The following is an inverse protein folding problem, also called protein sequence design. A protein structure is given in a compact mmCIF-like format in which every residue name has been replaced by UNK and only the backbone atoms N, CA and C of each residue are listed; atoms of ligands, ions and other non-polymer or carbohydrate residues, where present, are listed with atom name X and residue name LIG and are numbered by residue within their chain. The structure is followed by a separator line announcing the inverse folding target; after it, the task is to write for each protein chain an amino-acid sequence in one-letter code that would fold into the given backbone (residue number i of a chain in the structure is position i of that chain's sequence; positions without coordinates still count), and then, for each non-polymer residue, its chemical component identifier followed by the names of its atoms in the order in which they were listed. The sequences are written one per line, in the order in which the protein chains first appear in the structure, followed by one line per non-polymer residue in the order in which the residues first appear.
data_IF_401284386634
#
_entry.id   IF_401284386634
#
_cell.length_a   1.000
_cell.length_b   1.000
_cell.length_c   1.000
_cell.angle_alpha   90.00
_cell.angle_beta   90.00
_cell.angle_gamma   90.00
#
_symmetry.space_group_name_H-M   'P 1'
#
loop_
_entity.id
_entity.type
_entity.pdbx_description
1 polymer ?
#
# COMPACT_ATOMS: atom_id res chain seq x y z
N UNK A 1 13.26 -13.73 -22.52
CA UNK A 1 12.26 -13.79 -20.92
C UNK A 1 10.89 -12.85 -21.21
N UNK A 2 9.61 -12.57 -20.84
CA UNK A 2 9.14 -11.49 -20.84
C UNK A 2 9.12 -10.32 -19.59
N UNK A 3 8.79 -9.13 -20.07
CA UNK A 3 9.90 -8.02 -19.00
C UNK A 3 8.72 -8.04 -18.02
N UNK A 4 9.24 -8.28 -16.75
CA UNK A 4 7.78 -8.04 -15.29
C UNK A 4 7.25 -6.73 -15.43
N UNK A 5 6.30 -6.01 -14.79
CA UNK A 5 5.62 -4.98 -15.06
C UNK A 5 6.54 -3.97 -14.10
N UNK A 6 7.26 -4.41 -13.72
CA UNK A 6 8.32 -3.39 -12.25
C UNK A 6 9.67 -3.05 -13.64
N UNK A 7 9.96 -3.96 -14.41
CA UNK A 7 10.98 -3.33 -15.41
C UNK A 7 10.16 -2.75 -16.25
N UNK A 8 8.86 -2.51 -16.75
CA UNK A 8 8.34 -1.84 -17.79
C UNK A 8 8.37 -0.71 -16.94
N UNK A 9 7.79 -0.51 -15.86
CA UNK A 9 7.16 0.67 -14.83
C UNK A 9 8.34 1.69 -14.63
N UNK A 10 9.61 1.13 -14.46
CA UNK A 10 10.87 1.27 -14.15
C UNK A 10 11.65 2.41 -14.91
N UNK A 11 11.18 2.25 -16.73
CA UNK A 11 11.43 2.61 -17.40
C UNK A 11 10.61 3.95 -17.87
N UNK A 12 9.62 4.29 -17.91
CA UNK A 12 8.32 4.82 -17.51
C UNK A 12 7.57 5.72 -15.95
N UNK A 13 6.21 5.22 -16.53
CA UNK A 13 5.70 5.66 -15.06
C UNK A 13 4.62 4.45 -14.33
N UNK A 14 4.39 4.80 -13.14
CA UNK A 14 3.81 3.47 -12.29
C UNK A 14 2.18 3.32 -13.09
N UNK A 15 1.68 3.85 -13.93
CA UNK A 15 0.76 3.69 -14.66
C UNK A 15 0.70 2.89 -15.89
N UNK A 16 2.28 3.04 -16.09
CA UNK A 16 2.21 1.84 -17.54
C UNK A 16 2.46 1.05 -17.11
N UNK A 17 1.93 0.16 -16.90
CA UNK A 17 2.08 -1.76 -17.37
C UNK A 17 1.73 -2.66 -18.19
N UNK A 18 1.87 -3.34 -18.24
CA UNK A 18 1.23 -4.57 -19.11
C UNK A 18 0.24 -5.39 -18.38
N UNK A 19 -0.67 -4.79 -18.95
CA UNK A 19 -2.33 -6.13 -18.74
C UNK A 19 -2.11 -7.36 -18.79
N UNK A 20 -1.52 -7.63 -19.89
CA UNK A 20 -1.39 -9.36 -19.90
C UNK A 20 -0.69 -10.12 -18.84
N UNK A 21 0.46 -9.72 -17.98
CA UNK A 21 1.31 -10.27 -16.80
C UNK A 21 0.00 -10.13 -15.53
N UNK A 22 -1.14 -9.75 -15.77
CA UNK A 22 -1.92 -9.41 -14.34
C UNK A 22 -2.71 -11.21 -14.94
N UNK A 23 -2.00 -12.41 -15.15
CA UNK A 23 -2.80 -13.50 -14.71
C UNK A 23 -3.76 -13.37 -13.64
N UNK A 24 -5.06 -13.89 -14.09
CA UNK A 24 -5.81 -14.06 -12.58
C UNK A 24 -5.63 -15.43 -11.93
N UNK A 25 -4.60 -16.61 -12.34
CA UNK A 25 -4.27 -17.58 -11.79
C UNK A 25 -2.99 -17.16 -11.19
N UNK A 26 -2.02 -15.99 -10.80
CA UNK A 26 -1.51 -15.58 -9.72
C UNK A 26 -2.14 -15.37 -8.76
N UNK A 27 -0.86 -15.79 -7.32
CA UNK A 27 -1.41 -15.41 -6.13
C UNK A 27 -0.87 -14.33 -5.60
N UNK A 28 -2.00 -13.36 -5.79
CA UNK A 28 -1.92 -11.78 -5.74
C UNK A 28 -1.71 -10.93 -4.63
N UNK A 29 -2.44 -12.14 -3.69
CA UNK A 29 -2.53 -11.46 -2.18
C UNK A 29 -2.11 -12.35 -1.20
N UNK A 30 -1.30 -12.22 -0.43
CA UNK A 30 -0.68 -13.68 0.45
C UNK A 30 -1.46 -12.58 2.04
N UNK A 31 -2.41 -13.55 2.61
CA UNK A 31 -2.57 -13.10 3.52
C UNK A 31 -1.53 -13.97 5.15
N UNK A 32 -0.48 -13.33 5.85
CA UNK A 32 0.13 -13.86 6.59
C UNK A 32 -0.54 -14.09 7.80
N UNK A 33 -1.62 -13.80 8.50
CA UNK A 33 -1.90 -14.15 10.11
C UNK A 33 -2.56 -12.52 10.33
N UNK A 34 -3.15 -12.82 11.23
CA UNK A 34 -3.65 -12.14 11.91
C UNK A 34 -3.03 -11.29 13.47
N UNK A 35 -3.48 -9.89 13.72
CA UNK A 35 -2.90 -9.30 15.00
C UNK A 35 -3.72 -8.87 15.88
N UNK A 36 -4.03 -9.35 16.95
CA UNK A 36 -5.27 -9.45 17.37
C UNK A 36 -5.77 -7.71 18.15
N UNK A 37 -6.48 -6.84 17.31
CA UNK A 37 -6.92 -5.46 17.79
C UNK A 37 -7.21 -5.34 19.07
N UNK A 38 -6.13 -3.93 19.56
CA UNK A 38 -6.47 -3.02 20.50
C UNK A 38 -6.04 -2.24 20.40
N UNK A 39 -6.46 -1.22 19.56
CA UNK A 39 -6.54 -0.07 19.35
C UNK A 39 -7.99 1.05 18.95
N UNK A 40 -8.87 0.23 19.62
CA UNK A 40 -10.02 1.31 19.13
C UNK A 40 -9.57 2.96 19.62
N UNK A 41 -9.40 3.24 20.78
CA UNK A 41 -9.05 4.84 21.23
C UNK A 41 -8.02 5.45 20.05
N UNK A 42 -7.20 4.49 19.56
CA UNK A 42 -6.02 5.13 18.74
C UNK A 42 -6.43 5.08 17.41
N UNK A 43 -7.26 4.14 17.10
CA UNK A 43 -7.82 4.41 15.63
C UNK A 43 -8.53 5.93 15.02
N UNK A 44 -9.56 6.14 16.04
CA UNK A 44 -10.67 7.02 16.18
C UNK A 44 -10.17 8.22 16.15
N UNK A 45 -8.46 8.61 16.96
CA UNK A 45 -7.77 9.75 16.68
C UNK A 45 -7.13 9.98 15.41
N UNK A 46 -6.32 8.37 14.62
CA UNK A 46 -5.69 8.44 13.50
C UNK A 46 -6.61 8.56 12.82
N UNK A 47 -7.96 8.18 12.62
CA UNK A 47 -9.34 9.07 11.69
C UNK A 47 -9.13 10.34 11.85
N UNK A 48 -9.22 10.41 12.92
CA UNK A 48 -9.92 12.27 12.85
C UNK A 48 -8.79 13.23 12.29
N UNK A 49 -7.56 12.77 12.73
CA UNK A 49 -6.01 13.47 12.37
C UNK A 49 -5.80 13.24 10.72
N UNK A 50 -6.20 12.63 10.25
CA UNK A 50 -5.50 12.09 9.02
C UNK A 50 -5.86 13.16 8.05
N UNK A 51 -4.53 13.61 6.97
CA UNK A 51 -4.78 14.87 6.21
C UNK A 51 -4.93 14.25 4.26
N UNK A 52 -5.78 14.99 4.06
CA UNK A 52 -6.59 14.60 2.70
C UNK A 52 -4.57 14.53 1.81
N UNK A 53 -4.51 13.63 0.95
CA UNK A 53 -3.26 13.70 -0.04
C UNK A 53 -3.94 13.68 -1.77
N UNK A 54 -3.14 13.98 -2.42
CA UNK A 54 -3.50 14.07 -3.94
C UNK A 54 -2.29 13.36 -4.35
N UNK A 55 -2.72 13.05 -5.62
CA UNK A 55 -1.35 12.22 -6.23
C UNK A 55 0.15 13.12 -6.16
N UNK A 56 -0.36 15.06 -6.30
CA UNK A 56 0.82 15.55 -5.91
C UNK A 56 1.60 15.63 -4.96
N UNK A 57 0.82 15.35 -3.80
CA UNK A 57 0.67 14.96 -2.58
C UNK A 57 1.64 14.09 -1.51
N UNK A 58 1.31 13.06 -1.92
CA UNK A 58 1.32 11.95 -1.71
C UNK A 58 3.04 11.91 -1.88
N UNK A 59 3.32 11.18 -0.48
CA UNK A 59 4.69 10.93 0.00
C UNK A 59 5.44 12.03 0.22
N UNK A 60 4.76 13.34 0.99
CA UNK A 60 5.66 14.16 1.63
C UNK A 60 5.25 14.20 2.62
N UNK A 61 5.24 14.45 4.26
CA UNK A 61 6.78 15.41 4.13
C UNK A 61 7.85 14.29 3.91
N UNK A 62 7.76 13.08 4.84
CA UNK A 62 8.62 12.14 5.46
C UNK A 62 9.13 11.17 4.53
N UNK A 63 8.63 11.36 3.19
CA UNK A 63 9.21 10.33 1.89
C UNK A 63 11.13 10.76 1.64
N UNK A 64 11.81 9.95 2.53
CA UNK A 64 13.13 10.10 2.01
C UNK A 64 14.06 9.93 0.73
N UNK A 65 12.99 9.63 0.15
CA UNK A 65 13.33 8.65 -1.14
C UNK A 65 12.35 9.42 -2.38
N UNK A 66 13.25 10.71 -2.44
CA UNK A 66 12.57 11.80 -3.12
C UNK A 66 12.80 11.42 -4.72
N UNK A 67 11.32 11.22 -5.26
CA UNK A 67 11.33 11.04 -6.62
C UNK A 67 12.27 11.72 -7.85
N UNK A 68 12.60 11.66 -8.92
CA UNK A 68 12.80 12.56 -10.00
C UNK A 68 11.82 13.34 -10.65
N UNK A 69 12.60 14.90 -10.85
CA UNK A 69 11.43 15.54 -11.51
C UNK A 69 10.93 14.68 -13.10
N UNK A 70 11.82 14.20 -13.49
CA UNK A 70 10.74 13.74 -15.06
C UNK A 70 10.11 11.82 -14.30
N UNK A 71 10.07 11.64 -13.15
CA UNK A 71 9.13 10.39 -12.69
C UNK A 71 7.67 11.10 -12.41
N UNK A 72 7.74 12.33 -12.34
CA UNK A 72 6.64 12.99 -11.68
C UNK A 72 5.77 13.93 -12.98
N UNK A 73 6.40 14.32 -14.08
CA UNK A 73 6.27 14.82 -15.44
C UNK A 73 5.74 13.93 -16.40
N UNK A 74 6.56 12.55 -15.98
CA UNK A 74 5.04 11.08 -16.67
C UNK A 74 4.54 10.91 -16.07
N UNK A 75 4.42 10.84 -14.86
CA UNK A 75 3.53 9.96 -14.69
C UNK A 75 2.22 11.18 -14.39
N UNK A 76 2.00 12.44 -14.10
CA UNK A 76 1.18 13.30 -14.47
C UNK A 76 0.98 13.38 -16.01
N UNK A 77 1.72 13.48 -16.82
CA UNK A 77 0.79 13.25 -18.40
C UNK A 77 0.09 11.86 -18.41
N UNK A 78 0.70 10.84 -17.60
CA UNK A 78 -0.32 9.51 -17.96
C UNK A 78 -1.55 9.75 -17.48
N UNK A 79 -1.34 10.00 -16.14
CA UNK A 79 -3.04 10.84 -15.54
C UNK A 79 -3.53 11.15 -16.36
N UNK A 80 -3.41 12.08 -16.98
CA UNK A 80 -4.33 12.99 -17.71
C UNK A 80 -4.94 12.26 -19.02
N UNK A 81 -4.06 11.39 -19.48
CA UNK A 81 -4.46 10.41 -21.22
C UNK A 81 -5.35 9.40 -20.32
N UNK A 82 -5.44 9.25 -19.72
CA UNK A 82 -6.74 8.07 -18.63
C UNK A 82 -7.94 9.13 -18.44
N UNK A 83 -7.96 10.77 -18.27
CA UNK A 83 -8.61 11.27 -18.22
C UNK A 83 -8.70 11.26 -16.01
N UNK A 84 -7.54 11.63 -15.82
CA UNK A 84 -7.74 11.31 -14.18
C UNK A 84 -7.12 12.42 -13.88
N UNK A 85 -7.73 13.19 -13.12
CA UNK A 85 -7.30 14.73 -12.36
C UNK A 85 -5.77 14.29 -11.22
N UNK A 86 -4.99 14.78 -11.26
CA UNK A 86 -3.71 15.20 -9.89
C UNK A 86 -3.97 15.63 -9.09
N UNK A 87 -5.09 16.37 -9.14
CA UNK A 87 -5.48 17.15 -7.83
C UNK A 87 -6.68 16.61 -7.02
N UNK A 88 -7.08 15.13 -7.21
CA UNK A 88 -8.06 14.16 -6.93
C UNK A 88 -7.63 13.73 -5.91
N UNK A 89 -8.11 13.83 -4.76
CA UNK A 89 -7.72 13.46 -3.74
C UNK A 89 -8.01 12.10 -3.48
N UNK A 90 -7.01 10.96 -3.36
CA UNK A 90 -6.94 9.70 -3.22
C UNK A 90 -6.91 8.66 -1.83
N UNK A 91 -6.20 9.02 -1.10
CA UNK A 91 -6.78 9.03 0.49
C UNK A 91 -6.39 9.78 1.56
N UNK A 92 -6.62 9.66 2.61
CA UNK A 92 -5.88 10.79 3.73
C UNK A 92 -5.00 9.62 4.71
N UNK A 93 -3.67 10.46 4.66
CA UNK A 93 -2.77 9.87 5.40
C UNK A 93 -2.13 10.55 6.61
N UNK A 94 -1.85 9.76 7.51
CA UNK A 94 -1.10 9.79 8.89
C UNK A 94 -0.50 9.48 8.74
N UNK A 95 1.32 10.40 9.17
CA UNK A 95 2.31 9.67 9.50
C UNK A 95 2.79 9.76 10.72
N UNK A 96 2.64 10.66 11.72
CA UNK A 96 2.21 11.07 13.29
C UNK A 96 1.50 9.77 13.92
N UNK A 97 1.60 8.41 13.70
CA UNK A 97 0.92 7.29 14.10
C UNK A 97 1.30 7.14 15.54
N UNK A 98 -0.03 6.91 16.19
CA UNK A 98 0.21 6.11 17.79
C UNK A 98 1.38 5.45 17.90
N UNK A 99 1.54 5.17 19.58
CA UNK A 99 2.95 4.17 19.97
C UNK A 99 2.19 2.47 19.58
N UNK A 100 1.30 2.64 19.55
CA UNK A 100 0.43 0.94 19.30
C UNK A 100 0.85 0.83 17.95
N UNK A 101 0.70 1.80 16.93
CA UNK A 101 0.64 1.04 15.23
C UNK A 101 2.77 1.21 15.62
N UNK A 102 3.19 2.08 15.70
CA UNK A 102 4.31 1.70 15.77
C UNK A 102 5.26 0.47 16.57
N UNK A 103 4.31 -0.01 17.30
CA UNK A 103 5.09 -1.23 18.02
C UNK A 103 4.34 -2.19 17.09
N UNK A 104 3.49 -2.32 16.66
CA UNK A 104 3.29 -3.14 15.90
C UNK A 104 4.06 -2.97 14.55
N UNK A 105 4.49 -2.21 13.94
CA UNK A 105 5.47 -2.10 12.56
C UNK A 105 6.73 -2.43 13.27
N UNK A 106 7.27 -2.20 14.44
CA UNK A 106 8.79 -2.11 14.83
C UNK A 106 8.83 -3.83 14.93
N UNK A 107 7.49 -5.09 15.43
CA UNK A 107 7.70 -6.30 15.51
C UNK A 107 8.23 -7.32 13.80
N UNK A 108 7.96 -6.09 12.73
CA UNK A 108 8.30 -6.55 11.30
C UNK A 108 9.74 -6.41 10.81
N UNK A 109 10.66 -5.65 12.16
CA UNK A 109 11.80 -5.90 12.28
C UNK A 109 12.62 -5.46 10.67
N UNK A 110 11.99 -4.82 9.60
CA UNK A 110 12.76 -4.12 8.58
C UNK A 110 13.47 -3.47 8.73
N UNK A 111 14.32 -2.63 7.74
CA UNK A 111 15.22 -2.07 7.51
C UNK A 111 14.47 -0.74 6.80
N UNK A 112 15.31 0.23 6.93
CA UNK A 112 14.69 1.22 6.58
C UNK A 112 12.91 1.38 6.61
N UNK A 113 12.45 1.57 7.62
CA UNK A 113 11.07 1.32 7.97
C UNK A 113 10.14 2.46 7.61
N UNK A 114 9.06 2.58 6.34
CA UNK A 114 8.30 3.71 6.77
C UNK A 114 7.07 2.84 6.86
N UNK A 115 6.48 4.12 7.73
CA UNK A 115 4.86 3.53 8.41
C UNK A 115 3.98 4.23 8.39
N UNK A 116 3.02 4.01 7.88
CA UNK A 116 1.77 5.11 7.95
C UNK A 116 0.39 4.56 7.77
N UNK A 117 -0.79 5.46 8.39
CA UNK A 117 -1.70 5.17 8.19
C UNK A 117 -2.57 5.80 6.98
N UNK A 118 -3.27 4.46 6.44
CA UNK A 118 -4.34 5.21 5.08
C UNK A 118 -5.33 5.27 5.49
N UNK A 119 -6.31 6.41 5.52
CA UNK A 119 -7.55 6.35 6.16
C UNK A 119 -8.53 6.48 4.49
N UNK A 120 -9.14 5.99 4.30
CA UNK A 120 -9.94 5.90 2.95
C UNK A 120 -11.32 6.37 3.62
N UNK A 121 -11.46 7.93 3.34
CA UNK A 121 -13.29 8.54 3.17
C UNK A 121 -13.92 7.57 2.24
N UNK A 122 -15.35 7.44 2.71
CA UNK A 122 -16.48 7.52 1.15
C UNK A 122 -16.12 8.52 0.59
N UNK A 123 -16.44 8.24 -1.11
CA UNK A 123 -15.98 8.48 -2.53
C UNK A 123 -14.64 8.87 -2.95
N UNK A 124 -13.64 8.33 -2.11
CA UNK A 124 -12.32 8.33 -2.66
C UNK A 124 -12.11 6.79 -2.97
N UNK A 125 -11.18 7.05 -3.98
CA UNK A 125 -10.38 6.35 -5.27
C UNK A 125 -8.74 6.25 -4.81
N UNK A 126 -8.22 5.23 -4.94
CA UNK A 126 -6.69 5.30 -5.55
C UNK A 126 -6.76 4.61 -6.42
N UNK A 127 -6.47 4.96 -7.59
CA UNK A 127 -6.26 4.48 -9.29
C UNK A 127 -5.47 3.21 -9.45
N UNK A 128 -5.88 2.55 -9.98
CA UNK A 128 -5.16 1.29 -10.57
C UNK A 128 -3.57 1.60 -10.96
N UNK A 129 -2.51 1.36 -10.44
CA UNK A 129 -1.07 1.56 -10.27
C UNK A 129 -0.15 0.37 -10.04
N UNK A 130 1.00 0.70 -10.32
CA UNK A 130 2.15 -0.36 -10.02
C UNK A 130 2.36 0.57 -8.63
N UNK A 131 3.10 -0.15 -7.64
CA UNK A 131 4.13 0.70 -6.99
C UNK A 131 5.75 0.46 -7.10
N UNK A 132 6.28 1.63 -6.95
CA UNK A 132 7.96 1.94 -7.16
C UNK A 132 8.71 1.93 -6.15
N UNK A 133 9.08 0.52 -5.31
CA UNK A 133 9.75 0.36 -4.38
C UNK A 133 10.91 0.36 -4.35
N UNK A 134 11.85 -0.19 -5.97
CA UNK A 134 13.01 -0.14 -5.82
C UNK A 134 13.76 0.32 -5.59
N UNK A 135 13.88 1.99 -5.24
CA UNK A 135 14.53 2.78 -4.07
C UNK A 135 15.17 2.28 -2.89
N UNK A 136 14.27 1.53 -2.23
CA UNK A 136 14.45 1.09 -0.14
C UNK A 136 15.88 0.41 -0.95
N UNK A 137 16.01 -1.01 -1.89
CA UNK A 137 17.08 -1.86 -2.35
C UNK A 137 17.11 -2.01 -3.68
N UNK A 138 18.12 -0.54 -4.86
CA UNK A 138 18.04 -0.86 -6.05
C UNK A 138 18.62 -2.03 -6.57
N UNK A 139 19.72 -2.66 -5.55
CA UNK A 139 20.58 -3.80 -6.07
C UNK A 139 19.96 -5.21 -6.23
N UNK A 140 18.88 -5.31 -5.32
CA UNK A 140 17.75 -6.37 -5.27
C UNK A 140 16.38 -5.95 -4.80
N UNK A 141 15.67 -5.30 -5.81
CA UNK A 141 14.30 -4.82 -5.31
C UNK A 141 13.47 -6.00 -4.22
N UNK A 142 13.56 -7.43 -5.07
CA UNK A 142 12.71 -8.85 -4.07
C UNK A 142 12.89 -8.92 -2.76
N UNK A 143 13.88 -7.96 -2.34
CA UNK A 143 14.09 -8.05 -0.68
C UNK A 143 13.44 -6.52 0.28
N UNK A 144 12.89 -6.31 -0.81
CA UNK A 144 11.65 -4.92 -0.52
C UNK A 144 10.52 -5.54 -0.08
N UNK A 145 9.77 -5.46 0.92
CA UNK A 145 8.32 -5.58 1.02
C UNK A 145 7.38 -4.87 1.75
N UNK A 146 6.22 -4.97 1.26
CA UNK A 146 5.23 -4.17 2.05
C UNK A 146 4.01 -5.02 2.42
N UNK A 147 3.71 -4.50 3.69
CA UNK A 147 2.56 -4.94 4.67
C UNK A 147 1.50 -4.03 4.99
N UNK A 148 0.31 -4.88 4.94
CA UNK A 148 -0.73 -3.96 5.27
C UNK A 148 -1.29 -4.87 6.49
N UNK A 149 -1.87 -4.12 7.55
CA UNK A 149 -2.58 -4.30 8.79
C UNK A 149 -3.59 -3.47 8.29
N UNK A 150 -5.07 -4.21 8.63
CA UNK A 150 -6.76 -3.86 8.52
C UNK A 150 -6.76 -3.88 9.81
N UNK A 151 -6.72 -1.94 9.99
CA UNK A 151 -7.25 -1.36 10.76
C UNK A 151 -9.01 -1.46 11.62
N UNK A 152 -9.43 -1.98 10.60
CA UNK A 152 -11.38 -1.66 10.48
C UNK A 152 -11.55 -3.03 9.45
N UNK A 153 -12.84 -3.51 10.12
CA UNK A 153 -13.00 -4.82 9.30
C UNK A 153 -13.83 -3.99 7.92
N UNK A 154 -13.50 -5.25 6.78
CA UNK A 154 -14.49 -5.01 5.37
C UNK A 154 -15.92 -4.70 6.00
N UNK A 155 -16.01 -3.54 5.02
CA UNK A 155 -17.56 -3.19 4.32
C UNK A 155 -17.94 -2.79 3.88
N UNK A 156 -19.38 -3.06 3.20
CA UNK A 156 -19.72 -3.19 1.99
C UNK A 156 -19.66 -1.87 1.05
N UNK A 157 -19.36 -1.71 0.19
CA UNK A 157 -18.26 -0.54 -0.75
C UNK A 157 -17.27 -0.52 -0.33
N UNK A 158 -16.34 -1.40 0.48
CA UNK A 158 -14.76 -1.14 0.48
C UNK A 158 -14.40 -2.30 -0.75
N UNK A 159 -13.09 -1.45 -1.51
CA UNK A 159 -13.01 -2.17 -2.63
C UNK A 159 -11.41 -2.04 -2.47
N UNK A 160 -10.67 -3.31 -2.85
CA UNK A 160 -9.38 -3.41 -2.92
C UNK A 160 -8.97 -4.81 -3.99
N UNK A 161 -8.39 -3.88 -5.05
CA UNK A 161 -8.07 -5.25 -6.03
C UNK A 161 -6.35 -5.37 -6.30
N UNK A 162 -6.34 -6.50 -6.58
CA UNK A 162 -4.68 -6.57 -6.82
C UNK A 162 -4.93 -7.19 -8.38
N UNK A 163 -4.73 -6.43 -9.44
CA UNK A 163 -4.50 -7.30 -10.78
C UNK A 163 -5.99 -7.82 -10.90
N UNK A 164 -6.55 -8.84 -10.83
CA UNK A 164 -7.76 -9.47 -11.36
C UNK A 164 -8.85 -9.84 -10.16
N UNK A 165 -8.22 -9.80 -9.00
CA UNK A 165 -8.33 -10.22 -7.82
C UNK A 165 -9.08 -9.23 -6.77
N UNK A 166 -10.24 -9.33 -6.44
CA UNK A 166 -11.20 -8.38 -5.12
C UNK A 166 -10.63 -9.41 -4.41
N UNK A 167 -9.93 -8.46 -3.28
CA UNK A 167 -10.09 -8.79 -2.30
C UNK A 167 -10.72 -8.59 -1.25
N UNK A 168 -11.97 -8.97 -0.11
CA UNK A 168 -12.98 -8.44 0.48
C UNK A 168 -13.04 -9.29 1.61
N UNK A 169 -14.05 -8.76 2.44
CA UNK A 169 -14.54 -9.61 3.87
C UNK A 169 -13.00 -10.04 4.87
N UNK A 170 -11.81 -8.65 4.81
CA UNK A 170 -10.88 -9.00 5.87
C UNK A 170 -11.44 -8.41 6.92
N UNK A 171 -11.09 -9.19 7.94
CA UNK A 171 -11.23 -8.46 9.85
C UNK A 171 -9.98 -7.36 10.19
N UNK A 172 -10.00 -6.54 11.18
CA UNK A 172 -9.62 -5.70 11.75
C UNK A 172 -8.00 -6.85 12.44
N UNK A 173 -7.08 -6.13 12.10
CA UNK A 173 -6.00 -7.48 12.50
C UNK A 173 -5.21 -8.29 10.86
N UNK A 174 -6.08 -8.39 10.11
CA UNK A 174 -5.37 -9.12 9.01
C UNK A 174 -4.02 -8.65 8.66
N UNK A 175 -3.47 -9.26 8.38
CA UNK A 175 -2.02 -8.63 7.71
C UNK A 175 -2.04 -9.67 6.48
N UNK A 176 -1.61 -8.69 5.53
CA UNK A 176 -1.25 -9.12 4.19
C UNK A 176 0.01 -8.55 3.50
N UNK A 177 0.44 -9.23 2.44
CA UNK A 177 2.00 -8.70 1.30
C UNK A 177 1.20 -9.41 0.08
N UNK A 178 1.74 -8.48 -0.94
CA UNK A 178 1.36 -8.41 -2.45
C UNK A 178 2.92 -9.11 -3.02
N UNK A 179 2.87 -9.10 -4.55
CA UNK A 179 4.09 -9.09 -5.32
C UNK A 179 3.70 -7.59 -6.00
N UNK A 180 4.45 -6.48 -5.39
CA UNK A 180 4.03 -5.16 -5.69
C UNK A 180 5.36 -5.12 -7.01
N UNK A 181 5.88 -6.01 -7.58
CA UNK A 181 6.79 -6.19 -8.67
C UNK A 181 6.37 -6.59 -9.97
N UNK A 182 5.02 -6.76 -9.80
CA UNK A 182 4.41 -7.57 -10.97
C UNK A 182 2.92 -7.13 -10.53
N UNK A 183 2.35 -6.85 -9.76
CA UNK A 183 0.91 -7.05 -9.53
C UNK A 183 0.30 -5.26 -9.23
N UNK A 184 -0.28 -5.23 -10.59
CA UNK A 184 -0.79 -3.60 -10.06
C UNK A 184 -2.10 -3.87 -9.36
N UNK A 185 -2.65 -2.36 -8.42
CA UNK A 185 -3.64 -2.28 -7.81
C UNK A 185 -4.23 -1.37 -7.40
N UNK A 186 -5.48 -0.99 -6.64
CA UNK A 186 -6.40 -0.40 -6.80
C UNK A 186 -7.43 -0.68 -5.17
N UNK A 187 -7.67 0.81 -4.29
CA UNK A 187 -8.56 1.08 -4.08
C UNK A 187 -9.58 2.07 -3.94
N UNK A 188 -10.79 1.64 -3.32
CA UNK A 188 -11.83 2.24 -3.47
C UNK A 188 -12.66 2.57 -2.07
N UNK A 189 -13.56 3.52 -1.51
CA UNK A 189 -14.65 3.48 -0.70
C UNK A 189 -16.13 4.04 -0.83
N UNK A 190 -16.28 3.14 -1.60
CA UNK A 190 -17.75 3.88 -2.24
C UNK A 190 -19.00 3.24 -1.12
N UNK A 191 -18.69 2.79 -0.26
CA UNK A 191 -19.45 2.84 1.47
C UNK A 191 -19.44 4.03 2.23
N UNK A 192 -20.24 4.01 3.50
CA UNK A 192 -19.88 4.98 4.40
C UNK A 192 -19.83 5.24 5.12
N UNK A 193 -18.54 4.46 5.78
CA UNK A 193 -17.58 4.56 6.47
C UNK A 193 -16.00 4.54 6.16
N UNK A 194 -15.70 5.23 6.99
CA UNK A 194 -14.04 5.46 6.79
C UNK A 194 -13.30 3.98 6.44
N UNK A 195 -12.77 3.46 5.79
CA UNK A 195 -11.37 2.30 5.78
C UNK A 195 -10.27 2.69 6.29
N UNK A 196 -9.63 2.25 7.23
CA UNK A 196 -8.22 2.51 7.72
C UNK A 196 -6.94 0.93 7.83
N UNK A 197 -5.87 1.43 6.99
CA UNK A 197 -5.07 0.24 7.02
C UNK A 197 -3.32 0.95 7.55
N UNK A 198 -3.28 0.33 8.44
CA UNK A 198 -1.55 0.68 8.82
C UNK A 198 -0.80 -0.14 7.69
N UNK A 199 0.34 0.54 6.82
CA UNK A 199 1.35 -0.05 6.02
C UNK A 199 2.42 0.52 6.13
N UNK A 200 3.55 -0.77 6.09
CA UNK A 200 4.69 -0.91 6.53
C UNK A 200 5.40 -1.10 5.38
N UNK A 201 6.84 -0.36 5.21
CA UNK A 201 7.65 -0.77 3.98
C UNK A 201 8.53 -0.95 4.20
N UNK A 202 9.54 -1.83 4.10
CA UNK A 202 11.43 -1.57 4.03
C UNK A 202 11.64 -3.06 3.50
N UNK A 203 12.75 -2.75 3.64
CA UNK A 203 14.08 -4.12 3.49
C UNK A 203 13.62 -5.22 4.64
N UNK A 204 13.60 -6.56 4.09
CA UNK A 204 13.27 -7.49 4.72
C UNK A 204 14.83 -8.19 5.46
N UNK A 205 14.54 -8.61 6.57
CA UNK A 205 15.30 -9.22 7.23
C UNK A 205 15.27 -10.85 7.91
N UNK A 206 16.18 -11.48 8.45
CA UNK A 206 16.17 -12.74 9.07
C UNK A 206 14.84 -12.46 10.38
N UNK A 207 15.10 -11.86 11.26
CA UNK A 207 14.10 -11.74 11.96
C UNK A 207 12.73 -10.97 11.83
N UNK A 208 12.69 -10.23 10.34
CA UNK A 208 11.25 -10.52 9.51
C UNK A 208 10.40 -11.81 9.26
N UNK A 209 11.45 -12.56 9.21
CA UNK A 209 10.73 -14.23 8.34
C UNK A 209 10.55 -15.14 10.10
N UNK A 210 11.14 -14.45 10.90
CA UNK A 210 10.66 -15.40 12.27
C UNK A 210 9.41 -14.78 12.64
N UNK A 211 9.56 -13.25 12.55
CA UNK A 211 8.05 -12.87 12.89
C UNK A 211 6.54 -13.13 12.23
N UNK A 212 7.12 -13.15 10.85
CA UNK A 212 6.06 -13.94 10.03
C UNK A 212 5.56 -15.08 10.17
N UNK A 213 6.72 -16.91 10.65
CA UNK A 213 6.62 -17.64 11.00
C UNK A 213 5.87 -17.76 12.05
N UNK A 214 5.86 -16.73 13.18
CA UNK A 214 4.58 -17.29 14.36
C UNK A 214 3.89 -16.39 13.91
N UNK A 215 3.49 -15.71 13.32
CA UNK A 215 1.98 -15.08 12.97
C UNK A 215 1.33 -15.87 12.18
N UNK A 216 1.48 -16.61 11.63
CA UNK A 216 0.86 -17.84 10.67
C UNK A 216 0.74 -18.99 11.66
N UNK A 217 1.09 -19.59 12.59
CA UNK A 217 0.72 -20.32 13.32
C UNK A 217 0.17 -19.94 14.67
N UNK A 218 -0.02 -18.54 15.09
CA UNK A 218 -1.05 -18.02 16.18
C UNK A 218 -2.60 -18.19 15.48
#
# INVERSE_FOLDING_TARGET
MSKSNWEITKQRSKYHFDPAIMDPRWDTVHTLGTIVPNWDSDLAAVIENAKPVTWRTRGKPNDSLVRASEEYDQEEYDLESYGMSKDYVVTDLNYDIPKVFQDIADQFALELPMTRVHVQQPGQVWNLHMDKLEKWMPEDPTQVVRYFIQLTDWQMGHFWNYGNYMWSHWRAGDVSTFDWLNVPHSTANAGHVPRATLQITGVKTSETDKFLNRLKND
#
